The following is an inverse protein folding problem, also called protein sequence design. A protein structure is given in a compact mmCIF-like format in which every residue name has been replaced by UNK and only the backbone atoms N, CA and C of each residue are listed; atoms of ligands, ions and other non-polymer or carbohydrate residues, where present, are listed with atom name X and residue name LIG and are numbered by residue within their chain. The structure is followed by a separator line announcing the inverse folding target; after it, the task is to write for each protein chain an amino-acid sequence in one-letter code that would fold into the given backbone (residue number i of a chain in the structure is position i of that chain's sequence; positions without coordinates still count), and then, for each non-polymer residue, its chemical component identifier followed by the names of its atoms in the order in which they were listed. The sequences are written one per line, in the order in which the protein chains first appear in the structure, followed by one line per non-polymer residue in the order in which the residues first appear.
data_IF_672555429145
#
_entry.id   IF_672555429145
#
_cell.length_a   1.000
_cell.length_b   1.000
_cell.length_c   1.000
_cell.angle_alpha   90.00
_cell.angle_beta   90.00
_cell.angle_gamma   90.00
#
_symmetry.space_group_name_H-M   'P 1'
#
loop_
_entity.id
_entity.type
_entity.pdbx_description
1 polymer ?
#
# COMPACT_ATOMS: atom_id res chain seq x y z
N UNK A 1 43.30 -30.60 22.30
CA UNK A 1 43.56 -31.58 22.50
C UNK A 1 43.27 -32.49 21.09
N UNK A 2 44.33 -32.82 20.49
CA UNK A 2 44.88 -34.58 19.80
C UNK A 2 43.39 -35.27 19.23
N UNK A 3 43.58 -36.22 18.30
CA UNK A 3 45.15 -35.83 17.28
C UNK A 3 44.60 -36.93 16.26
N UNK A 4 44.50 -36.41 14.65
CA UNK A 4 45.58 -37.44 13.83
C UNK A 4 45.66 -39.06 13.93
N UNK A 5 45.01 -39.15 12.48
CA UNK A 5 45.95 -40.57 12.02
C UNK A 5 44.55 -40.52 11.00
N UNK A 6 45.82 -41.20 9.63
CA UNK A 6 45.97 -41.44 8.37
C UNK A 6 47.19 -42.78 8.74
N UNK A 7 47.89 -43.80 7.86
CA UNK A 7 47.76 -43.79 6.00
C UNK A 7 47.43 -45.36 6.44
N UNK A 8 47.50 -45.99 5.22
CA UNK A 8 47.94 -47.23 4.89
C UNK A 8 47.75 -47.92 3.36
N UNK A 9 47.73 -47.37 2.15
CA UNK A 9 49.34 -48.10 1.19
C UNK A 9 49.47 -49.83 1.05
N UNK A 10 49.36 -50.29 -0.15
CA UNK A 10 49.29 -51.30 -0.81
C UNK A 10 48.65 -51.78 -1.88
N UNK A 11 49.43 -51.44 -2.88
CA UNK A 11 50.55 -52.49 -4.17
C UNK A 11 50.47 -53.27 -4.61
N UNK A 12 50.34 -53.52 -5.78
CA UNK A 12 51.17 -54.75 -6.38
C UNK A 12 50.34 -55.37 -7.71
N UNK A 13 50.77 -54.85 -9.06
CA UNK A 13 51.75 -55.27 -9.80
C UNK A 13 51.99 -56.50 -10.22
N UNK A 14 51.32 -57.18 -11.40
CA UNK A 14 52.29 -57.87 -12.42
C UNK A 14 51.86 -58.35 -13.49
N UNK A 15 52.60 -58.18 -14.78
CA UNK A 15 51.61 -58.22 -15.97
C UNK A 15 52.82 -59.42 -16.53
N UNK A 16 53.08 -59.78 -17.43
CA UNK A 16 52.32 -61.09 -18.91
C UNK A 16 52.93 -61.89 -18.85
N UNK A 17 53.08 -62.86 -19.92
CA UNK A 17 53.32 -62.50 -21.02
C UNK A 17 52.20 -63.38 -22.55
N UNK A 18 52.35 -62.96 -23.45
CA UNK A 18 52.65 -63.47 -24.87
C UNK A 18 53.05 -64.71 -25.06
N UNK A 19 53.15 -65.74 -26.74
CA UNK A 19 52.76 -65.05 -27.59
C UNK A 19 52.22 -66.31 -28.83
N UNK A 20 51.94 -66.05 -30.34
CA UNK A 20 52.10 -66.88 -31.17
C UNK A 20 51.01 -67.87 -31.99
N UNK A 21 50.54 -67.54 -33.04
CA UNK A 21 50.76 -67.86 -33.94
C UNK A 21 49.67 -67.82 -35.49
N UNK A 22 49.93 -67.15 -36.09
CA UNK A 22 49.14 -67.29 -37.72
C UNK A 22 49.18 -68.65 -38.14
N UNK A 23 48.31 -68.96 -39.63
CA UNK A 23 47.88 -68.09 -40.34
C UNK A 23 46.90 -69.09 -40.94
N UNK A 24 45.76 -68.25 -42.06
CA UNK A 24 45.20 -69.48 -42.87
C UNK A 24 44.15 -68.28 -43.53
N UNK A 25 44.25 -67.90 -44.51
CA UNK A 25 43.19 -67.29 -45.62
C UNK A 25 43.29 -68.08 -46.75
N UNK A 26 41.70 -68.55 -46.91
CA UNK A 26 41.37 -67.84 -48.21
C UNK A 26 39.83 -67.17 -48.46
N UNK A 27 39.42 -66.44 -49.30
CA UNK A 27 38.17 -65.51 -49.81
C UNK A 27 37.23 -66.80 -49.93
N UNK A 28 36.05 -65.84 -49.95
CA UNK A 28 34.60 -66.37 -50.46
C UNK A 28 33.95 -64.74 -50.82
N UNK A 29 33.62 -64.09 -52.16
CA UNK A 29 32.60 -63.59 -52.38
C UNK A 29 31.16 -63.72 -51.91
N UNK A 30 30.28 -62.71 -51.45
CA UNK A 30 29.48 -62.88 -51.12
C UNK A 30 28.33 -62.03 -50.34
N UNK A 31 27.67 -60.76 -51.37
CA UNK A 31 26.22 -60.49 -51.29
C UNK A 31 26.50 -59.40 -49.93
N UNK A 32 26.29 -57.88 -50.57
CA UNK A 32 25.59 -56.93 -49.78
C UNK A 32 24.46 -57.18 -49.38
N UNK A 33 24.00 -57.01 -48.36
CA UNK A 33 22.88 -57.22 -47.40
C UNK A 33 22.69 -55.89 -47.12
N UNK A 34 21.54 -55.22 -47.48
CA UNK A 34 20.92 -53.39 -47.46
C UNK A 34 20.13 -53.87 -46.19
N UNK A 35 20.69 -53.61 -45.17
CA UNK A 35 20.22 -53.11 -43.70
C UNK A 35 19.20 -52.61 -44.07
N UNK A 36 17.80 -53.38 -44.52
CA UNK A 36 16.44 -52.44 -44.24
C UNK A 36 16.28 -51.91 -42.62
N UNK A 37 15.64 -50.97 -42.70
CA UNK A 37 15.53 -49.80 -41.65
C UNK A 37 14.49 -50.73 -41.46
N UNK A 38 14.41 -51.45 -39.87
CA UNK A 38 13.11 -51.86 -39.44
C UNK A 38 12.41 -50.84 -39.57
N UNK A 39 10.67 -51.23 -39.49
CA UNK A 39 9.66 -50.13 -39.59
C UNK A 39 9.36 -49.45 -38.26
N UNK A 40 10.21 -50.53 -37.17
CA UNK A 40 9.33 -50.12 -35.53
C UNK A 40 10.13 -48.75 -35.01
N UNK A 41 11.33 -48.62 -35.69
CA UNK A 41 12.35 -47.43 -35.13
C UNK A 41 11.44 -45.79 -35.56
N UNK A 42 10.37 -45.93 -36.69
CA UNK A 42 10.09 -44.47 -37.02
C UNK A 42 8.57 -44.42 -35.92
N UNK A 43 8.19 -45.38 -35.63
CA UNK A 43 6.82 -45.42 -34.94
C UNK A 43 7.08 -45.22 -33.36
N UNK A 44 8.27 -45.97 -32.56
CA UNK A 44 8.64 -45.72 -31.55
C UNK A 44 9.49 -44.30 -31.32
N UNK A 45 9.66 -44.13 -32.58
CA UNK A 45 10.34 -42.64 -32.34
C UNK A 45 9.11 -41.42 -31.98
N UNK A 46 8.35 -41.74 -33.22
CA UNK A 46 7.12 -40.65 -33.27
C UNK A 46 6.46 -40.85 -31.76
N UNK A 47 6.13 -41.78 -31.53
CA UNK A 47 5.31 -42.26 -29.75
C UNK A 47 6.43 -41.45 -28.88
N UNK A 48 7.29 -41.59 -28.56
CA UNK A 48 8.18 -40.74 -27.62
C UNK A 48 8.21 -38.88 -27.97
N UNK A 49 8.20 -38.97 -28.87
CA UNK A 49 7.70 -36.93 -29.58
C UNK A 49 6.73 -36.97 -29.35
N UNK A 50 5.50 -37.55 -29.66
CA UNK A 50 4.65 -37.58 -29.18
C UNK A 50 4.36 -37.48 -27.33
N UNK A 51 4.95 -38.18 -26.52
CA UNK A 51 4.77 -38.04 -25.39
C UNK A 51 5.60 -37.00 -24.55
N UNK A 52 6.69 -36.72 -25.46
CA UNK A 52 7.11 -35.40 -25.30
C UNK A 52 6.55 -34.25 -25.14
N UNK A 53 5.92 -33.89 -26.48
CA UNK A 53 4.88 -33.11 -26.94
C UNK A 53 3.61 -32.87 -25.68
N UNK A 54 2.92 -34.10 -25.44
CA UNK A 54 2.03 -34.68 -24.38
C UNK A 54 2.29 -33.61 -22.80
N UNK A 55 3.42 -33.95 -22.38
CA UNK A 55 4.03 -33.22 -21.25
C UNK A 55 4.74 -31.83 -21.20
N UNK A 56 5.51 -31.68 -22.18
CA UNK A 56 5.74 -30.27 -22.48
C UNK A 56 4.33 -29.12 -22.91
N UNK A 57 3.67 -29.65 -23.53
CA UNK A 57 2.89 -28.66 -23.73
C UNK A 57 1.91 -28.25 -22.93
N UNK A 58 1.65 -28.48 -21.48
CA UNK A 58 1.37 -27.87 -20.67
C UNK A 58 1.68 -26.94 -19.68
N UNK A 59 3.12 -27.21 -19.66
CA UNK A 59 4.13 -26.44 -19.72
C UNK A 59 4.42 -25.02 -20.48
N UNK A 60 4.26 -25.22 -21.59
CA UNK A 60 4.64 -24.23 -22.38
C UNK A 60 3.36 -23.00 -22.40
N UNK A 61 1.83 -24.05 -22.44
CA UNK A 61 0.94 -23.05 -22.11
C UNK A 61 0.81 -22.44 -20.63
N UNK A 62 1.56 -22.29 -19.39
CA UNK A 62 1.59 -21.98 -18.55
C UNK A 62 2.89 -20.93 -18.39
N UNK A 63 4.01 -21.33 -19.19
CA UNK A 63 4.87 -20.30 -19.35
C UNK A 63 4.29 -19.15 -20.53
N UNK A 64 3.73 -19.08 -21.33
CA UNK A 64 2.97 -18.21 -22.02
C UNK A 64 2.66 -17.65 -21.56
N UNK A 65 1.50 -17.89 -20.88
CA UNK A 65 0.37 -17.35 -20.20
C UNK A 65 1.00 -16.60 -19.01
N UNK A 66 2.30 -17.06 -18.38
CA UNK A 66 2.72 -16.21 -17.48
C UNK A 66 3.87 -14.65 -17.51
N UNK A 67 4.32 -14.90 -18.84
CA UNK A 67 4.74 -14.23 -19.85
C UNK A 67 3.67 -12.89 -20.45
N UNK A 68 3.04 -13.84 -20.71
CA UNK A 68 1.48 -12.75 -21.30
C UNK A 68 1.52 -11.56 -19.91
N UNK A 69 0.75 -12.60 -18.99
CA UNK A 69 0.14 -11.90 -17.99
C UNK A 69 1.08 -11.01 -17.33
N UNK A 70 2.38 -11.46 -16.86
CA UNK A 70 3.22 -10.72 -16.94
C UNK A 70 3.31 -9.24 -17.66
N UNK A 71 3.68 -9.61 -18.97
CA UNK A 71 4.03 -8.59 -19.78
C UNK A 71 2.85 -7.51 -19.58
N UNK A 72 1.40 -7.84 -19.48
CA UNK A 72 0.28 -7.08 -19.47
C UNK A 72 -0.11 -6.33 -18.21
N UNK A 73 0.40 -6.91 -17.03
CA UNK A 73 0.80 -5.81 -15.79
C UNK A 73 1.63 -4.91 -15.95
N UNK A 74 2.76 -5.31 -16.08
CA UNK A 74 3.99 -4.38 -16.47
C UNK A 74 4.12 -3.01 -17.37
N UNK A 75 2.99 -3.64 -18.67
CA UNK A 75 2.58 -2.59 -19.18
C UNK A 75 1.45 -1.41 -19.00
N UNK A 76 0.68 -1.59 -17.92
CA UNK A 76 -0.42 -1.07 -16.92
C UNK A 76 0.20 0.43 -16.85
N UNK A 77 -0.18 1.85 -17.06
CA UNK A 77 0.23 3.08 -16.33
C UNK A 77 -0.02 2.71 -14.86
N UNK A 78 1.10 3.19 -14.39
CA UNK A 78 0.83 2.90 -13.01
C UNK A 78 1.80 3.58 -12.19
N UNK A 79 1.84 4.37 -11.37
CA UNK A 79 3.14 4.97 -10.67
C UNK A 79 4.09 4.02 -9.42
N UNK A 80 3.25 2.98 -9.52
CA UNK A 80 3.82 1.47 -8.92
C UNK A 80 5.55 1.09 -9.34
N UNK A 81 6.43 0.94 -8.28
CA UNK A 81 7.65 0.48 -9.24
C UNK A 81 7.29 -1.29 -9.14
N UNK A 82 8.71 -1.45 -10.51
CA UNK A 82 8.66 -2.64 -11.06
C UNK A 82 8.57 -3.91 -9.90
N UNK A 83 8.79 -3.84 -8.70
CA UNK A 83 9.76 -4.94 -7.87
C UNK A 83 8.14 -4.59 -6.76
N UNK A 84 7.50 -3.85 -6.30
CA UNK A 84 6.10 -4.15 -5.68
C UNK A 84 4.99 -4.55 -6.88
N UNK A 85 4.90 -4.06 -8.15
CA UNK A 85 3.97 -4.53 -9.31
C UNK A 85 4.51 -6.08 -9.80
N UNK A 86 5.79 -6.40 -9.46
CA UNK A 86 5.73 -7.88 -9.95
C UNK A 86 5.18 -8.72 -8.49
N UNK A 87 5.58 -8.02 -7.50
CA UNK A 87 5.26 -8.94 -6.00
C UNK A 87 3.46 -8.90 -6.06
N UNK A 88 2.67 -7.41 -6.45
CA UNK A 88 1.18 -7.90 -6.76
C UNK A 88 0.62 -8.47 -8.08
N UNK A 89 1.44 -8.89 -9.15
CA UNK A 89 1.20 -9.53 -10.21
C UNK A 89 1.72 -11.49 -9.77
N UNK A 90 2.63 -11.98 -8.45
CA UNK A 90 2.65 -13.04 -8.09
C UNK A 90 0.88 -13.35 -7.05
N UNK A 91 1.26 -12.01 -6.53
CA UNK A 91 -0.18 -12.11 -5.25
C UNK A 91 -1.79 -12.45 -6.14
N UNK A 92 -1.63 -11.70 -7.12
CA UNK A 92 -3.14 -11.67 -8.14
C UNK A 92 -3.32 -12.86 -9.16
N UNK A 93 -2.09 -13.16 -9.65
CA UNK A 93 -2.01 -13.78 -11.04
C UNK A 93 -2.08 -15.26 -10.55
N UNK A 94 -0.72 -15.67 -9.91
CA UNK A 94 -0.23 -16.66 -9.45
C UNK A 94 -0.59 -17.55 -8.25
N UNK A 95 -1.29 -19.16 -9.22
CA UNK A 95 -1.61 -20.05 -7.93
C UNK A 95 -0.83 -19.76 -6.87
N UNK A 96 -1.50 -19.72 -5.78
CA UNK A 96 -0.81 -20.08 -4.31
C UNK A 96 -0.27 -18.28 -4.43
N UNK A 97 0.40 -17.61 -5.10
CA UNK A 97 0.98 -15.78 -4.92
C UNK A 97 0.06 -15.75 -3.52
N UNK A 98 -0.82 -15.30 -3.45
CA UNK A 98 -1.15 -14.67 -2.14
C UNK A 98 -0.58 -15.20 -0.95
N UNK A 99 -0.33 -16.54 -0.47
CA UNK A 99 0.19 -17.26 0.33
C UNK A 99 1.73 -17.30 -0.03
N UNK A 100 2.53 -17.16 -1.06
CA UNK A 100 3.65 -16.50 -0.64
C UNK A 100 4.13 -15.88 -0.39
N UNK A 101 3.80 -14.53 -1.23
CA UNK A 101 3.66 -13.35 -0.58
C UNK A 101 3.75 -12.67 1.12
N UNK A 102 2.49 -13.22 1.42
CA UNK A 102 2.06 -13.18 2.76
C UNK A 102 2.80 -14.08 3.59
N UNK A 103 3.41 -15.43 3.38
CA UNK A 103 4.90 -15.66 4.11
C UNK A 103 6.05 -14.78 4.24
N UNK A 104 6.58 -14.54 2.90
CA UNK A 104 7.90 -13.44 2.90
C UNK A 104 7.71 -12.79 3.31
N UNK A 105 6.53 -11.63 3.27
CA UNK A 105 6.08 -10.66 4.31
C UNK A 105 6.02 -10.46 5.50
N UNK A 106 5.26 -11.86 6.11
CA UNK A 106 5.76 -12.10 7.46
C UNK A 106 6.66 -12.36 7.88
N UNK A 107 7.98 -13.05 7.31
CA UNK A 107 8.98 -13.35 7.45
C UNK A 107 10.18 -11.89 8.04
N UNK A 108 9.55 -11.12 6.84
CA UNK A 108 10.53 -9.46 7.10
C UNK A 108 9.75 -8.85 8.18
N UNK A 109 8.40 -8.85 8.26
CA UNK A 109 7.81 -7.72 8.90
C UNK A 109 8.58 -8.73 10.56
N UNK A 110 8.28 -9.92 10.74
CA UNK A 110 9.04 -10.23 12.19
C UNK A 110 10.63 -10.44 12.26
N UNK A 111 11.17 -10.21 11.53
CA UNK A 111 12.82 -9.77 11.68
C UNK A 111 12.79 -8.15 12.12
N UNK A 112 12.23 -7.81 11.57
CA UNK A 112 11.83 -6.22 11.48
C UNK A 112 11.01 -5.54 12.70
N UNK A 113 10.51 -6.66 13.35
CA UNK A 113 9.45 -5.97 14.49
C UNK A 113 10.13 -5.00 15.21
N UNK A 114 9.59 -3.97 15.41
CA UNK A 114 10.17 -2.76 16.51
C UNK A 114 10.88 -3.19 17.99
N UNK A 115 11.15 -3.03 18.43
CA UNK A 115 11.39 -3.20 19.76
C UNK A 115 11.26 -1.79 20.95
N UNK A 116 10.85 -2.62 22.24
CA UNK A 116 10.44 -1.67 23.14
C UNK A 116 11.90 -1.26 23.72
N UNK A 117 12.23 0.05 23.98
CA UNK A 117 13.09 0.85 24.58
C UNK A 117 14.37 1.00 23.15
N UNK A 118 13.75 1.02 22.06
CA UNK A 118 14.36 0.88 20.63
C UNK A 118 15.60 2.50 21.27
N UNK A 119 16.74 2.66 20.06
CA UNK A 119 17.03 3.77 19.55
C UNK A 119 16.23 5.36 19.84
N UNK A 120 17.07 6.08 20.54
CA UNK A 120 15.74 7.45 20.77
C UNK A 120 16.24 7.75 19.95
N UNK A 121 15.39 9.32 18.90
CA UNK A 121 15.49 10.05 17.94
C UNK A 121 16.10 11.07 18.36
N UNK A 122 17.25 11.61 17.63
CA UNK A 122 18.02 13.07 18.22
C UNK A 122 17.15 13.74 17.27
N UNK A 123 16.78 13.55 16.18
CA UNK A 123 15.77 14.91 15.34
C UNK A 123 14.26 13.77 14.74
N UNK A 124 13.68 14.95 14.78
CA UNK A 124 12.39 14.06 14.04
C UNK A 124 12.68 13.85 12.38
N UNK A 125 12.26 13.22 11.71
CA UNK A 125 12.36 13.73 10.21
C UNK A 125 12.08 14.81 9.71
N UNK A 126 12.68 14.54 8.79
CA UNK A 126 12.08 16.04 7.96
C UNK A 126 11.62 15.81 7.01
N UNK A 127 10.11 16.37 7.19
CA UNK A 127 8.85 15.96 6.55
C UNK A 127 9.23 16.75 5.34
N UNK A 128 9.25 16.26 4.19
CA UNK A 128 8.97 17.28 2.73
C UNK A 128 8.59 18.28 2.69
N UNK A 129 8.29 19.51 3.71
CA UNK A 129 8.29 20.78 3.70
C UNK A 129 8.96 21.34 3.14
N UNK A 130 8.64 21.79 1.73
CA UNK A 130 9.52 23.07 1.40
C UNK A 130 8.72 24.23 2.51
N UNK A 131 9.65 24.95 3.33
CA UNK A 131 8.52 25.44 4.12
C UNK A 131 8.27 26.96 3.34
N UNK A 132 7.01 27.91 3.02
CA UNK A 132 7.27 28.78 2.29
C UNK A 132 7.95 30.07 3.35
N UNK A 133 8.56 30.91 2.71
CA UNK A 133 9.94 31.36 3.19
C UNK A 133 8.63 32.58 3.99
N UNK A 134 7.92 32.51 4.00
CA UNK A 134 6.72 33.03 4.83
C UNK A 134 6.35 32.81 6.11
N UNK A 135 7.18 33.05 7.50
CA UNK A 135 6.16 33.10 8.95
C UNK A 135 5.19 33.35 8.61
N UNK A 136 4.16 32.91 9.07
CA UNK A 136 2.63 33.36 8.99
C UNK A 136 2.58 34.32 9.82
N UNK A 137 1.64 35.43 9.69
CA UNK A 137 1.30 36.34 10.69
C UNK A 137 0.49 35.36 12.34
N UNK A 138 1.23 36.22 13.08
CA UNK A 138 0.71 35.38 14.46
C UNK A 138 -1.07 35.47 14.39
N UNK A 139 -1.68 36.75 13.96
CA UNK A 139 -3.30 36.10 13.58
C UNK A 139 -3.49 35.12 12.44
N UNK A 140 -2.76 34.91 11.83
CA UNK A 140 -3.41 33.57 11.15
C UNK A 140 -2.89 31.99 11.55
N UNK A 141 -1.94 31.95 12.78
CA UNK A 141 -1.49 30.98 13.66
C UNK A 141 -3.09 30.44 14.42
N UNK A 142 -3.86 31.50 14.73
CA UNK A 142 -5.15 31.42 15.72
C UNK A 142 -6.41 30.17 14.79
N UNK A 143 -6.33 30.39 13.64
CA UNK A 143 -7.16 29.60 13.03
C UNK A 143 -6.55 27.98 13.08
N UNK A 144 -5.21 27.14 13.26
CA UNK A 144 -5.17 26.64 13.39
C UNK A 144 -5.60 25.44 14.54
N UNK A 145 -5.19 24.25 14.11
CA UNK A 145 -5.29 23.19 15.88
C UNK A 145 -4.56 23.61 16.74
N UNK A 146 -5.03 23.29 18.12
CA UNK A 146 -3.86 23.33 19.08
C UNK A 146 -2.72 22.75 18.67
N UNK A 147 -1.29 22.94 19.52
CA UNK A 147 0.00 22.63 19.85
C UNK A 147 -0.68 21.18 20.14
N UNK A 148 -0.37 20.11 19.70
CA UNK A 148 0.34 18.57 20.25
C UNK A 148 1.00 18.69 21.32
N UNK A 149 0.34 18.55 22.26
CA UNK A 149 1.29 18.26 23.55
C UNK A 149 2.35 17.25 23.19
N UNK A 150 3.54 17.18 23.52
CA UNK A 150 4.50 15.95 23.49
C UNK A 150 4.34 14.81 24.50
N UNK A 151 4.61 13.50 24.16
CA UNK A 151 4.55 12.70 24.66
C UNK A 151 5.42 12.51 25.58
N UNK A 152 6.92 13.01 25.43
CA UNK A 152 8.24 13.20 25.88
C UNK A 152 8.71 14.01 26.93
N UNK A 153 8.92 13.83 27.84
CA UNK A 153 9.60 15.40 28.67
C UNK A 153 10.07 16.12 28.38
N UNK A 154 10.88 15.49 27.63
CA UNK A 154 12.28 16.40 26.88
C UNK A 154 11.65 16.00 24.93
N UNK A 155 10.72 17.05 24.62
CA UNK A 155 10.83 17.17 23.61
C UNK A 155 11.58 17.22 22.03
N UNK A 156 11.61 17.00 21.00
CA UNK A 156 12.73 17.18 20.29
C UNK A 156 11.83 18.75 19.66
N UNK A 157 12.68 18.73 19.07
CA UNK A 157 12.84 20.32 18.07
C UNK A 157 12.15 20.03 17.16
N UNK A 158 10.70 21.29 16.89
CA UNK A 158 9.65 20.59 16.25
C UNK A 158 8.15 20.39 16.69
N UNK A 159 8.02 18.93 17.72
CA UNK A 159 7.82 17.99 17.95
C UNK A 159 6.19 18.76 18.52
N UNK A 160 5.29 18.14 17.80
CA UNK A 160 4.02 18.76 17.97
C UNK A 160 3.35 20.26 17.13
N UNK A 161 4.45 20.59 16.90
CA UNK A 161 4.30 21.64 16.37
C UNK A 161 3.68 21.73 14.71
N UNK A 162 2.54 22.32 14.55
CA UNK A 162 1.81 22.28 13.19
C UNK A 162 2.57 23.64 11.98
N UNK A 163 3.31 22.99 11.54
CA UNK A 163 3.24 23.80 9.80
C UNK A 163 2.64 24.14 8.66
N UNK A 164 2.44 24.49 8.03
CA UNK A 164 1.54 25.20 6.96
C UNK A 164 2.14 24.51 5.27
N UNK A 165 1.44 24.04 5.16
CA UNK A 165 1.76 23.34 3.60
C UNK A 165 1.05 24.36 2.28
N UNK A 166 2.40 24.77 1.43
CA UNK A 166 1.56 25.77 0.62
C UNK A 166 1.18 27.02 0.83
N UNK A 167 1.06 28.19 0.08
CA UNK A 167 0.10 29.47 0.51
C UNK A 167 -1.08 29.60 0.81
N UNK A 168 -1.24 30.67 1.66
CA UNK A 168 -2.57 30.39 2.41
C UNK A 168 -3.79 30.63 1.43
N UNK A 169 -4.98 30.34 1.72
CA UNK A 169 -6.10 30.09 1.01
C UNK A 169 -7.30 31.08 1.97
N UNK A 170 -8.01 32.24 1.36
CA UNK A 170 -8.63 32.60 2.78
C UNK A 170 -8.20 33.16 3.44
N UNK A 171 -7.19 33.71 3.46
CA UNK A 171 -6.18 34.43 4.76
C UNK A 171 -6.04 33.13 5.82
N UNK A 172 -5.93 32.15 5.42
CA UNK A 172 -5.74 30.99 6.43
C UNK A 172 -5.01 29.62 5.41
N UNK A 173 -4.14 28.48 6.64
CA UNK A 173 -3.75 27.51 6.03
C UNK A 173 -4.39 26.61 5.77
N UNK A 174 -4.36 26.04 4.29
CA UNK A 174 -5.88 24.66 4.03
C UNK A 174 -5.07 23.89 4.85
N UNK A 175 -3.94 23.52 4.59
CA UNK A 175 -3.20 21.93 5.14
C UNK A 175 -2.40 22.66 5.95
N UNK A 176 -1.92 21.76 7.03
CA UNK A 176 -1.40 21.58 8.38
C UNK A 176 -0.71 20.41 8.89
N UNK A 177 0.67 20.31 8.80
CA UNK A 177 1.32 18.78 9.04
C UNK A 177 2.14 19.26 10.01
N UNK A 178 2.03 18.29 11.00
CA UNK A 178 3.20 18.23 12.27
C UNK A 178 3.32 16.46 12.31
N UNK A 179 4.50 16.35 12.95
CA UNK A 179 5.17 14.99 13.71
C UNK A 179 5.21 15.01 14.99
N UNK A 180 5.25 13.83 15.98
CA UNK A 180 5.44 13.29 17.19
C UNK A 180 5.96 11.79 17.49
N UNK A 181 6.30 11.63 18.46
CA UNK A 181 6.97 10.47 19.05
C UNK A 181 5.36 10.31 19.61
N UNK A 182 4.51 9.07 19.70
CA UNK A 182 3.43 8.74 19.90
C UNK A 182 3.57 8.11 21.62
N UNK A 183 4.93 7.10 21.65
CA UNK A 183 4.89 6.40 22.63
C UNK A 183 6.14 6.45 23.84
N UNK A 184 5.90 6.29 24.80
CA UNK A 184 7.54 6.74 25.45
C UNK A 184 8.26 5.08 25.34
N UNK A 185 7.29 4.10 25.29
CA UNK A 185 7.97 2.56 24.85
C UNK A 185 8.56 2.63 23.59
N UNK A 186 7.98 3.24 22.62
CA UNK A 186 8.68 3.21 21.41
C UNK A 186 9.33 4.54 20.83
N UNK A 187 10.65 5.21 21.52
CA UNK A 187 10.85 5.99 21.16
C UNK A 187 11.80 6.58 20.07
N UNK A 188 11.64 5.32 19.14
CA UNK A 188 12.15 5.18 17.89
C UNK A 188 10.73 5.83 17.07
N UNK A 189 9.81 5.44 17.09
CA UNK A 189 8.49 5.58 16.20
C UNK A 189 7.82 6.83 15.62
N UNK A 190 7.37 7.24 15.02
CA UNK A 190 7.05 8.74 14.90
C UNK A 190 5.83 8.77 13.77
N UNK A 191 4.69 9.47 14.40
CA UNK A 191 3.12 9.81 14.00
C UNK A 191 3.80 11.01 12.80
N UNK A 192 2.98 10.97 12.02
CA UNK A 192 2.98 11.79 10.62
C UNK A 192 1.46 12.20 10.59
N UNK A 193 1.33 13.26 11.00
CA UNK A 193 -0.29 14.08 10.87
C UNK A 193 -0.81 15.50 10.15
N UNK A 194 -1.56 15.23 9.08
CA UNK A 194 -1.91 16.12 8.67
C UNK A 194 -3.44 16.56 8.82
N UNK A 195 -3.53 17.80 9.13
CA UNK A 195 -4.91 18.57 9.34
C UNK A 195 -5.35 19.47 7.91
N UNK A 196 -6.97 19.26 8.16
CA UNK A 196 -7.27 20.02 6.59
C UNK A 196 -8.28 20.72 7.00
N UNK A 197 -7.91 21.83 6.83
CA UNK A 197 -9.63 22.97 7.10
C UNK A 197 -10.77 22.73 6.06
N UNK A 198 -11.68 22.51 6.83
CA UNK A 198 -13.09 22.28 6.23
C UNK A 198 -13.71 23.24 5.23
N UNK A 199 -13.34 24.53 6.14
CA UNK A 199 -13.58 25.78 4.94
C UNK A 199 -12.74 26.25 4.29
N UNK A 200 -11.90 25.77 3.79
CA UNK A 200 -10.92 26.16 2.79
C UNK A 200 -10.44 24.75 1.88
N UNK A 201 -10.98 23.77 2.21
CA UNK A 201 -10.79 22.56 1.50
C UNK A 201 -11.69 21.78 1.27
N UNK A 202 -11.90 21.46 -0.11
CA UNK A 202 -12.50 20.25 -0.34
C UNK A 202 -12.19 18.77 -0.90
N UNK A 203 -13.09 17.91 -0.53
CA UNK A 203 -12.36 16.37 -0.52
C UNK A 203 -13.22 15.67 -1.38
N UNK A 204 -12.23 15.15 -2.67
CA UNK A 204 -12.86 14.29 -3.63
C UNK A 204 -12.08 12.16 -3.12
N UNK A 205 -12.80 11.63 -3.59
CA UNK A 205 -13.04 10.64 -3.49
C UNK A 205 -12.68 9.80 -4.96
N UNK A 206 -11.62 8.92 -5.24
CA UNK A 206 -11.45 8.43 -6.30
C UNK A 206 -11.16 6.86 -6.53
N UNK A 207 -11.76 6.26 -7.10
CA UNK A 207 -12.01 4.59 -7.17
C UNK A 207 -10.56 4.16 -8.07
N UNK A 208 -9.94 3.51 -7.45
CA UNK A 208 -8.89 2.68 -8.34
C UNK A 208 -8.73 1.72 -9.44
N UNK A 209 -8.21 1.12 -9.98
CA UNK A 209 -8.17 0.15 -11.11
C UNK A 209 -8.89 -1.25 -10.32
N UNK A 210 -8.50 -1.42 -9.21
CA UNK A 210 -9.23 -2.42 -8.92
C UNK A 210 -10.22 -2.46 -7.57
N UNK A 211 -9.67 -1.45 -7.11
CA UNK A 211 -11.04 -0.52 -5.57
C UNK A 211 -11.15 0.28 -5.73
N UNK A 212 -12.54 0.31 -5.19
CA UNK A 212 -13.71 -1.26 -5.52
C UNK A 212 -14.10 -2.18 -6.56
N UNK A 213 -13.95 -2.85 -6.42
CA UNK A 213 -13.94 -4.44 -7.05
C UNK A 213 -15.23 -3.97 -7.81
N UNK A 214 -16.54 -3.72 -7.39
CA UNK A 214 -17.54 -3.69 -8.37
C UNK A 214 -17.81 -1.69 -9.06
N UNK A 215 -16.71 -1.35 -8.85
CA UNK A 215 -17.32 0.30 -9.59
C UNK A 215 -17.66 -0.03 -10.98
N UNK A 216 -18.34 0.51 -11.16
CA UNK A 216 -19.39 0.54 -12.43
C UNK A 216 -18.28 1.62 -13.49
N UNK A 217 -18.21 2.57 -12.80
CA UNK A 217 -17.47 3.70 -13.47
C UNK A 217 -16.05 4.42 -12.40
N UNK A 218 -15.20 3.83 -13.21
CA UNK A 218 -13.95 4.23 -12.39
C UNK A 218 -13.08 5.41 -12.20
N UNK A 219 -13.67 6.77 -13.43
CA UNK A 219 -13.21 7.66 -14.20
C UNK A 219 -12.04 7.32 -14.58
N UNK A 220 -11.15 8.36 -13.72
CA UNK A 220 -9.34 8.26 -14.44
C UNK A 220 -8.90 7.79 -13.76
N UNK A 221 -9.01 7.24 -12.69
CA UNK A 221 -7.93 6.64 -11.51
C UNK A 221 -7.40 7.30 -11.13
N UNK A 222 -7.11 8.49 -11.67
CA UNK A 222 -6.24 9.25 -10.72
C UNK A 222 -6.89 10.89 -10.70
N UNK A 223 -5.75 11.47 -9.90
CA UNK A 223 -6.38 13.51 -10.12
C UNK A 223 -6.48 14.02 -11.32
N UNK A 224 -7.84 14.16 -11.47
CA UNK A 224 -7.90 14.50 -13.15
C UNK A 224 -7.10 16.09 -13.65
N UNK A 225 -6.79 16.06 -14.80
CA UNK A 225 -5.45 16.93 -15.36
C UNK A 225 -6.41 18.21 -15.21
N UNK A 226 -7.50 19.07 -14.87
CA UNK A 226 -8.43 19.88 -15.07
C UNK A 226 -8.46 20.35 -13.36
N UNK A 227 -8.78 19.75 -12.36
CA UNK A 227 -8.59 19.30 -10.94
C UNK A 227 -7.03 20.16 -10.27
N UNK A 228 -6.11 19.44 -11.18
CA UNK A 228 -4.87 19.31 -11.04
C UNK A 228 -4.60 21.13 -10.18
N UNK A 229 -4.70 22.00 -10.85
CA UNK A 229 -4.91 23.60 -10.46
C UNK A 229 -4.95 23.88 -9.14
N UNK A 230 -5.81 22.70 -8.78
CA UNK A 230 -6.41 23.71 -7.11
C UNK A 230 -6.05 22.27 -6.31
N UNK A 231 -5.22 21.32 -6.49
CA UNK A 231 -5.37 19.95 -5.81
C UNK A 231 -3.78 20.93 -4.63
N UNK A 232 -4.06 20.04 -3.17
CA UNK A 232 -3.31 20.37 -2.51
C UNK A 232 -2.99 19.31 -1.52
N UNK A 233 -3.33 18.10 -1.63
CA UNK A 233 -3.19 17.15 -1.07
C UNK A 233 -4.22 15.87 -1.69
N UNK A 234 -3.22 14.38 -1.86
CA UNK A 234 -4.08 13.03 -1.63
C UNK A 234 -3.56 12.27 -0.51
N UNK A 235 -4.45 11.47 -0.36
CA UNK A 235 -4.03 10.06 0.70
C UNK A 235 -4.89 8.92 0.45
N UNK A 236 -4.33 7.87 0.79
CA UNK A 236 -4.74 6.28 0.53
C UNK A 236 -6.19 6.11 1.11
N UNK A 237 -7.15 5.23 0.04
CA UNK A 237 -8.01 4.58 0.69
C UNK A 237 -7.91 4.02 1.94
N UNK A 238 -8.97 3.18 2.42
CA UNK A 238 -9.13 2.15 3.23
C UNK A 238 -8.39 0.27 3.01
N UNK A 239 -9.10 0.11 3.86
CA UNK A 239 -8.33 -1.60 3.48
C UNK A 239 -8.84 -2.08 2.15
N UNK A 240 -8.36 -3.36 1.82
CA UNK A 240 -9.06 -3.60 0.33
C UNK A 240 -10.64 -4.31 0.91
N UNK A 241 -11.07 -5.08 -0.48
CA UNK A 241 -12.19 -5.11 0.08
C UNK A 241 -11.81 -6.73 0.02
N UNK A 242 -11.42 -7.54 -0.03
CA UNK A 242 -10.86 -8.65 0.05
C UNK A 242 -10.41 -8.85 1.67
N UNK A 243 -9.76 -7.73 1.75
CA UNK A 243 -9.65 -7.84 3.36
C UNK A 243 -10.15 -7.33 4.45
N UNK A 244 -11.44 -7.00 4.23
CA UNK A 244 -13.23 -6.51 5.41
C UNK A 244 -12.75 -5.02 4.68
N UNK A 245 -12.47 -4.37 4.18
CA UNK A 245 -13.41 -3.00 3.49
C UNK A 245 -14.92 -3.97 3.21
N UNK A 246 -15.52 -2.68 3.48
CA UNK A 246 -16.93 -2.88 2.87
C UNK A 246 -17.38 -1.54 2.42
N UNK A 247 -18.86 -1.43 2.28
CA UNK A 247 -18.90 -0.43 1.31
C UNK A 247 -18.59 0.63 0.72
N UNK A 248 -18.76 1.43 -0.03
CA UNK A 248 -18.67 2.26 -0.63
C UNK A 248 -19.25 3.28 -1.78
N UNK A 249 -19.15 4.28 -2.11
CA UNK A 249 -19.75 4.74 -3.25
C UNK A 249 -19.24 6.31 -4.10
N UNK A 250 -19.46 6.65 -5.04
CA UNK A 250 -18.71 7.31 -5.97
C UNK A 250 -19.87 7.98 -6.69
N UNK A 251 -20.11 9.49 -7.25
CA UNK A 251 -20.91 10.37 -7.96
C UNK A 251 -22.69 9.92 -7.16
N UNK A 252 -23.05 9.20 -5.90
CA UNK A 252 -24.45 9.05 -5.41
C UNK A 252 -24.37 7.63 -5.59
N UNK A 253 -23.45 6.84 -6.66
CA UNK A 253 -24.27 5.53 -6.38
C UNK A 253 -22.94 4.32 -5.63
N UNK A 254 -23.83 3.68 -4.90
CA UNK A 254 -23.15 2.58 -4.38
C UNK A 254 -22.12 1.84 -5.72
N UNK A 255 -21.00 1.66 -5.19
CA UNK A 255 -19.98 0.48 -5.75
C UNK A 255 -20.16 -0.99 -5.33
N UNK A 256 -20.17 -0.60 -3.74
CA UNK A 256 -19.86 -2.06 -3.17
C UNK A 256 -20.72 -1.77 -1.43
N UNK A 257 -21.59 -2.77 -1.79
CA UNK A 257 -22.98 -2.22 -0.56
C UNK A 257 -22.15 -1.93 1.21
N UNK A 258 -22.68 -0.88 1.76
CA UNK A 258 -22.46 -0.41 3.47
C UNK A 258 -22.96 -1.29 4.20
N UNK A 259 -22.22 -1.66 5.18
CA UNK A 259 -22.59 -2.28 6.32
C UNK A 259 -23.15 -1.14 7.33
N UNK A 260 -24.49 -1.80 8.04
CA UNK A 260 -24.59 -1.12 9.45
C UNK A 260 -23.47 -1.79 10.42
N UNK A 261 -23.09 -0.53 11.44
CA UNK A 261 -21.89 -0.60 12.52
C UNK A 261 -20.46 0.04 12.17
N UNK A 262 -20.64 0.13 10.62
CA UNK A 262 -19.42 -0.09 10.09
C UNK A 262 -18.59 1.98 10.20
N UNK A 263 -17.80 2.34 10.57
CA UNK A 263 -17.32 3.63 10.60
C UNK A 263 -17.24 4.08 8.69
N UNK A 264 -17.52 5.05 8.27
CA UNK A 264 -17.61 5.13 7.02
C UNK A 264 -17.71 6.87 6.95
N UNK A 265 -16.34 7.09 6.19
CA UNK A 265 -15.61 8.51 5.90
C UNK A 265 -16.90 8.79 4.76
N UNK A 266 -17.97 9.99 4.82
CA UNK A 266 -18.87 10.68 3.79
C UNK A 266 -18.67 12.38 3.13
N UNK A 267 -18.75 12.41 2.20
CA UNK A 267 -19.05 13.63 1.33
C UNK A 267 -20.26 13.45 0.88
N UNK A 268 -20.92 14.60 1.28
CA UNK A 268 -21.99 15.11 1.11
C UNK A 268 -22.15 15.81 -0.18
N UNK A 269 -23.06 16.16 -0.77
CA UNK A 269 -23.00 17.41 -1.97
C UNK A 269 -23.01 18.52 -1.77
N UNK A 270 -23.32 18.50 -0.63
CA UNK A 270 -23.20 20.43 -0.05
C UNK A 270 -21.53 20.81 0.13
N UNK A 271 -20.44 19.84 -0.23
CA UNK A 271 -19.42 20.27 0.10
C UNK A 271 -18.58 19.62 1.62
N UNK A 272 -19.63 19.51 2.89
CA UNK A 272 -19.38 19.12 4.06
C UNK A 272 -18.64 17.19 4.09
N UNK A 273 -18.34 17.01 4.88
CA UNK A 273 -17.88 15.41 5.48
C UNK A 273 -18.37 15.02 6.56
N UNK A 274 -18.27 13.78 7.24
CA UNK A 274 -18.50 13.24 8.01
C UNK A 274 -17.64 12.06 8.49
N UNK A 275 -17.56 11.45 9.20
CA UNK A 275 -17.40 10.34 10.17
C UNK A 275 -18.51 9.60 10.92
N UNK A 276 -19.24 8.74 10.23
CA UNK A 276 -20.30 8.18 10.93
C UNK A 276 -20.11 6.73 11.19
N UNK A 277 -20.87 6.31 12.34
CA UNK A 277 -21.37 4.62 12.56
C UNK A 277 -22.01 4.59 11.63
N UNK A 278 -22.20 3.77 10.60
CA UNK A 278 -23.70 3.55 9.91
C UNK A 278 -24.48 2.75 9.63
N UNK A 279 -25.60 3.45 9.57
CA UNK A 279 -26.90 3.10 9.87
C UNK A 279 -27.89 2.86 8.72
N UNK A 280 -27.53 2.88 7.55
CA UNK A 280 -28.15 3.74 6.71
C UNK A 280 -29.11 2.59 5.20
N UNK A 281 -28.32 1.21 5.88
CA UNK A 281 -28.65 -0.09 5.42
C UNK A 281 -27.47 -0.48 3.74
N UNK A 282 -27.60 -0.86 2.63
CA UNK A 282 -26.74 -1.34 1.62
C UNK A 282 -26.40 -0.21 0.82
N UNK A 283 -27.11 1.03 0.41
CA UNK A 283 -27.30 1.91 -0.27
C UNK A 283 -27.19 3.43 0.09
N UNK A 284 -26.50 4.61 -0.26
CA UNK A 284 -26.42 5.63 -0.04
C UNK A 284 -27.78 6.33 -0.07
N UNK A 285 -27.67 7.32 0.32
CA UNK A 285 -29.13 8.31 0.28
C UNK A 285 -28.28 9.60 -0.71
N UNK A 286 -29.76 10.46 -1.28
CA UNK A 286 -29.26 10.92 -2.45
C UNK A 286 -28.31 12.44 -2.20
N UNK A 287 -28.25 12.65 -0.89
CA UNK A 287 -27.31 13.49 -0.51
C UNK A 287 -25.62 13.38 -0.13
N UNK A 288 -25.53 12.20 -0.43
CA UNK A 288 -24.13 11.49 -0.73
C UNK A 288 -24.07 11.50 -1.60
N UNK A 289 -22.61 12.29 -1.79
CA UNK A 289 -21.57 12.35 -2.90
C UNK A 289 -20.71 11.36 -3.24
N UNK A 290 -19.89 10.69 -2.32
CA UNK A 290 -19.25 9.70 -2.26
C UNK A 290 -19.13 9.03 -0.49
N UNK A 291 -18.52 8.10 -0.37
CA UNK A 291 -18.73 7.44 0.80
C UNK A 291 -17.37 6.31 0.43
N UNK A 292 -16.67 6.12 2.10
CA UNK A 292 -15.65 5.12 2.29
C UNK A 292 -15.59 4.42 3.29
N UNK A 293 -16.47 3.08 3.45
CA UNK A 293 -16.26 2.07 4.90
C UNK A 293 -14.91 2.07 5.41
N UNK A 294 -14.87 1.58 6.36
CA UNK A 294 -13.73 0.86 6.49
C UNK A 294 -14.32 -0.42 7.97
N UNK A 295 -13.40 -0.69 9.03
CA UNK A 295 -14.13 -1.48 10.24
C UNK A 295 -14.82 -0.60 10.59
N UNK A 296 -14.55 -1.09 12.30
CA UNK A 296 -15.75 -0.32 13.14
C UNK A 296 -14.89 0.90 13.76
N UNK A 297 -15.82 2.38 14.30
CA UNK A 297 -15.12 3.02 14.63
C UNK A 297 -14.23 2.88 15.44
N UNK A 298 -13.05 3.71 15.70
CA UNK A 298 -12.29 3.67 16.89
C UNK A 298 -11.92 4.45 17.53
N UNK A 299 -12.85 5.67 17.21
CA UNK A 299 -13.34 7.25 18.34
C UNK A 299 -14.57 7.22 17.68
N UNK A 300 -15.32 7.45 18.65
CA UNK A 300 -16.91 7.97 19.04
C UNK A 300 -17.19 8.89 20.05
N UNK A 301 -17.63 10.27 19.82
CA UNK A 301 -17.96 11.15 20.60
C UNK A 301 -16.59 11.73 21.66
N UNK A 302 -15.07 11.33 20.66
CA UNK A 302 -13.69 11.89 21.20
C UNK A 302 -13.86 10.79 22.87
N UNK A 303 -14.24 9.92 22.60
CA UNK A 303 -13.94 8.20 23.34
C UNK A 303 -13.11 7.46 22.68
N UNK A 304 -12.31 6.89 22.84
CA UNK A 304 -11.92 5.26 22.33
C UNK A 304 -12.71 4.53 22.35
N UNK A 305 -12.62 3.62 21.28
CA UNK A 305 -13.67 2.71 21.18
C UNK A 305 -13.70 1.39 22.43
N UNK A 306 -14.54 0.97 23.22
CA UNK A 306 -14.30 -0.09 24.51
C UNK A 306 -13.38 -1.31 24.21
N UNK A 307 -14.33 -1.31 22.68
CA UNK A 307 -13.73 -3.05 22.05
C UNK A 307 -12.44 -2.88 21.52
N UNK A 308 -11.71 -2.20 21.72
CA UNK A 308 -10.48 -2.03 20.86
C UNK A 308 -9.56 -3.24 21.77
N UNK A 309 -8.92 -3.53 21.01
CA UNK A 309 -7.94 -4.65 21.41
C UNK A 309 -6.66 -4.71 20.32
N UNK A 310 -5.94 -5.02 20.85
CA UNK A 310 -4.32 -5.38 20.43
C UNK A 310 -4.32 -6.57 19.52
N UNK A 311 -5.40 -7.77 19.67
CA UNK A 311 -5.02 -9.13 18.90
C UNK A 311 -4.64 -8.65 17.44
N UNK A 312 -3.49 -8.86 16.68
CA UNK A 312 -3.18 -9.18 15.36
C UNK A 312 -4.20 -9.92 14.67
N UNK A 313 -4.74 -10.80 14.90
CA UNK A 313 -5.53 -11.73 14.26
C UNK A 313 -7.66 -11.39 14.65
N UNK A 314 -7.66 -10.25 14.82
CA UNK A 314 -8.97 -9.46 14.87
C UNK A 314 -9.26 -8.79 13.55
N UNK A 315 -10.29 -9.88 13.40
CA UNK A 315 -11.03 -9.14 11.90
C UNK A 315 -11.57 -7.94 12.15
N UNK A 316 -12.04 -7.33 13.26
CA UNK A 316 -12.82 -6.34 13.55
C UNK A 316 -11.91 -4.82 13.95
N UNK A 317 -10.33 -5.24 13.70
CA UNK A 317 -9.36 -4.00 13.39
C UNK A 317 -8.17 -4.40 12.44
N UNK A 318 -8.31 -5.33 11.53
CA UNK A 318 -7.44 -6.19 10.70
C UNK A 318 -6.65 -6.53 10.86
N UNK A 319 -6.19 -7.96 10.01
CA UNK A 319 -5.50 -8.79 10.08
C UNK A 319 -3.84 -8.38 9.99
N UNK A 320 -3.16 -8.65 10.50
CA UNK A 320 -1.64 -8.32 10.14
C UNK A 320 -1.02 -9.52 10.13
N UNK A 321 -0.09 -9.32 8.93
CA UNK A 321 0.62 -10.40 8.20
C UNK A 321 1.34 -11.02 9.62
N UNK A 322 1.94 -12.19 9.45
CA UNK A 322 2.98 -12.37 11.08
C UNK A 322 2.34 -12.53 12.52
N UNK A 323 0.88 -12.19 12.50
CA UNK A 323 0.77 -12.22 13.26
C UNK A 323 1.07 -10.76 14.63
N UNK A 324 1.53 -9.88 13.76
CA UNK A 324 2.20 -8.51 14.29
C UNK A 324 1.21 -7.73 14.64
N UNK A 325 1.34 -7.17 16.61
CA UNK A 325 0.09 -6.47 16.36
C UNK A 325 0.82 -5.01 16.45
N UNK A 326 1.94 -4.61 15.63
CA UNK A 326 2.33 -3.14 15.39
C UNK A 326 3.05 -3.60 13.97
N UNK A 327 2.28 -2.30 13.46
CA UNK A 327 2.75 -2.33 11.55
C UNK A 327 2.22 -1.00 11.39
N UNK A 328 2.45 -0.57 10.36
CA UNK A 328 2.38 0.81 9.71
C UNK A 328 0.85 0.57 9.75
N UNK A 329 0.09 1.70 10.30
CA UNK A 329 -1.29 1.93 10.40
C UNK A 329 -1.72 3.56 9.75
N UNK A 330 -2.58 3.60 8.93
CA UNK A 330 -3.02 4.64 8.41
C UNK A 330 -5.03 4.76 9.50
N UNK A 331 -4.95 5.96 9.66
CA UNK A 331 -6.58 6.62 9.72
C UNK A 331 -6.98 8.07 9.35
N UNK A 332 -7.90 7.90 9.82
CA UNK A 332 -8.68 9.48 9.24
C UNK A 332 -9.58 10.29 10.84
N UNK A 333 -9.97 10.97 11.18
CA UNK A 333 -10.52 11.54 11.73
C UNK A 333 -11.32 13.36 11.66
N UNK A 334 -12.46 13.24 12.12
CA UNK A 334 -13.15 14.66 12.10
C UNK A 334 -12.55 15.44 13.65
N UNK A 335 -12.49 16.27 13.67
CA UNK A 335 -12.68 17.31 15.11
C UNK A 335 -14.18 17.90 15.31
N UNK A 336 -13.61 18.54 16.12
CA UNK A 336 -14.97 19.14 16.69
C UNK A 336 -15.41 20.49 15.86
N UNK A 337 -14.93 20.85 15.05
CA UNK A 337 -15.22 22.08 14.41
C UNK A 337 -15.31 21.44 12.69
N UNK A 338 -15.65 20.17 12.83
CA UNK A 338 -15.49 19.32 11.17
C UNK A 338 -14.39 19.34 10.00
N UNK A 339 -12.95 19.76 10.69
CA UNK A 339 -11.90 19.56 9.91
C UNK A 339 -11.49 18.20 10.16
N UNK A 340 -11.02 17.62 8.35
CA UNK A 340 -10.36 16.08 8.35
C UNK A 340 -8.91 16.19 9.40
N UNK A 341 -8.34 15.37 9.99
CA UNK A 341 -7.24 14.58 9.68
C UNK A 341 -7.18 13.10 9.53
N UNK A 342 -5.44 13.48 9.31
CA UNK A 342 -4.87 12.07 8.47
C UNK A 342 -4.13 11.97 9.54
N UNK A 343 -3.45 10.46 9.59
CA UNK A 343 -2.54 10.05 10.20
C UNK A 343 -1.65 8.79 9.52
N UNK A 344 -0.56 8.99 9.47
CA UNK A 344 0.25 7.75 9.32
C UNK A 344 1.27 7.47 10.00
N UNK A 345 1.04 6.14 10.80
CA UNK A 345 2.22 5.99 12.17
C UNK A 345 2.72 4.53 11.70
N UNK A 346 4.24 4.27 12.03
CA UNK A 346 4.81 3.23 12.01
C UNK A 346 4.64 2.73 13.29
N UNK A 347 4.76 1.03 13.07
CA UNK A 347 4.51 0.58 14.18
C UNK A 347 3.20 0.79 15.52
N UNK A 348 2.51 0.93 14.64
CA UNK A 348 1.36 1.07 15.88
C UNK A 348 0.46 0.11 16.03
N UNK A 349 -0.26 0.14 17.00
CA UNK A 349 -1.32 -1.18 17.67
C UNK A 349 -2.12 -0.35 16.98
N UNK A 350 -3.73 -0.74 16.98
CA UNK A 350 -4.91 0.03 16.76
C UNK A 350 -5.54 1.21 17.60
N UNK A 351 -5.30 0.42 19.31
CA UNK A 351 -5.34 1.55 20.00
C UNK A 351 -4.57 2.92 20.59
N UNK A 352 -2.99 2.24 19.84
CA UNK A 352 -2.01 3.63 19.99
C UNK A 352 -2.60 4.38 18.29
N UNK A 353 -3.11 4.15 17.30
CA UNK A 353 -3.81 5.07 16.29
C UNK A 353 -4.69 5.86 17.03
N UNK A 354 -6.11 5.23 17.66
CA UNK A 354 -6.82 5.61 18.40
C UNK A 354 -6.41 6.72 19.13
N UNK A 355 -4.83 6.88 19.90
CA UNK A 355 -4.42 7.31 21.05
C UNK A 355 -4.16 8.68 20.35
N UNK A 356 -3.39 8.15 19.34
CA UNK A 356 -3.01 9.33 18.23
C UNK A 356 -3.74 10.02 18.28
N UNK A 357 -4.91 10.00 16.88
CA UNK A 357 -6.27 10.59 16.54
C UNK A 357 -6.97 11.31 17.39
N UNK A 358 -7.01 10.74 18.85
CA UNK A 358 -7.63 11.44 19.96
C UNK A 358 -6.70 12.46 20.46
N UNK A 359 -5.44 12.11 20.69
CA UNK A 359 -4.43 13.19 21.25
C UNK A 359 -4.65 14.83 20.14
N UNK A 360 -4.55 14.58 18.65
CA UNK A 360 -4.57 15.59 17.78
C UNK A 360 -5.88 16.13 17.59
N UNK A 361 -6.85 15.55 18.16
CA UNK A 361 -8.41 16.15 18.31
C UNK A 361 -9.60 15.77 18.34
N UNK A 362 -9.26 14.25 17.19
CA UNK A 362 -10.36 13.80 16.87
C UNK A 362 -11.34 13.11 17.45
N UNK A 363 -12.77 13.44 17.56
CA UNK A 363 -13.84 13.47 18.17
C UNK A 363 -14.68 12.06 17.75
N UNK A 364 -14.70 11.55 16.22
CA UNK A 364 -14.72 10.80 14.93
C UNK A 364 -13.65 10.16 14.78
N UNK A 365 -13.35 8.96 14.72
CA UNK A 365 -12.25 8.65 13.68
C UNK A 365 -12.34 6.89 13.61
N UNK A 366 -11.84 6.58 12.37
CA UNK A 366 -11.92 5.35 11.97
C UNK A 366 -10.32 4.79 11.67
N UNK A 367 -10.20 3.35 11.43
CA UNK A 367 -8.78 3.14 11.05
C UNK A 367 -8.84 2.86 9.40
N UNK A 368 -7.62 3.54 8.14
CA UNK A 368 -7.22 3.06 6.88
C UNK A 368 -6.47 1.88 6.92
N UNK A 369 -5.71 1.80 5.91
CA UNK A 369 -5.12 0.68 5.44
C UNK A 369 -3.82 0.47 6.83
N UNK A 370 -3.42 -0.58 6.77
CA UNK A 370 -2.14 -0.94 7.65
C UNK A 370 -1.65 -1.56 7.16
N UNK A 371 -1.16 -1.80 5.78
CA UNK A 371 -0.39 -2.49 4.99
C UNK A 371 0.82 -0.81 4.80
N UNK A 372 2.14 -1.64 4.99
CA UNK A 372 3.19 -0.50 5.27
C UNK A 372 3.82 -0.24 3.57
N UNK A 373 3.15 -0.79 2.79
CA UNK A 373 3.43 -0.77 1.03
C UNK A 373 1.89 0.80 0.52
N UNK A 374 1.20 0.85 1.19
CA UNK A 374 -0.22 1.74 0.97
C UNK A 374 -0.25 2.63 1.71
N UNK A 375 0.70 2.79 2.73
CA UNK A 375 0.33 4.53 3.25
C UNK A 375 1.07 5.54 2.60
N UNK A 376 0.01 6.58 2.29
CA UNK A 376 0.51 7.20 1.42
C UNK A 376 -0.14 8.39 1.93
N UNK A 377 0.42 9.88 1.94
CA UNK A 377 0.22 10.88 1.51
C UNK A 377 1.02 12.37 1.33
N UNK A 378 0.54 12.80 0.48
CA UNK A 378 1.21 13.60 -0.73
C UNK A 378 0.66 15.15 -0.63
N UNK A 379 1.08 16.17 -0.53
CA UNK A 379 1.08 17.19 -0.52
C UNK A 379 1.53 18.13 -1.35
N UNK A 380 1.05 19.02 -2.48
CA UNK A 380 1.73 19.38 -3.43
C UNK A 380 1.35 21.13 -3.69
N UNK A 381 2.29 21.93 -4.12
CA UNK A 381 3.03 22.95 -4.05
C UNK A 381 2.93 23.38 -5.62
N UNK A 382 1.95 24.93 -6.03
CA UNK A 382 2.27 25.65 -7.23
C UNK A 382 3.22 26.26 -7.62
N UNK A 383 4.55 25.76 -7.80
CA UNK A 383 5.74 26.32 -8.32
C UNK A 383 5.88 27.35 -9.56
N UNK A 384 6.79 27.75 -10.01
CA UNK A 384 6.81 28.26 -11.41
C UNK A 384 6.86 27.17 -12.61
N UNK A 385 7.30 26.06 -12.21
CA UNK A 385 7.41 25.02 -13.54
C UNK A 385 6.43 23.97 -13.17
N UNK A 386 5.18 24.24 -12.72
CA UNK A 386 4.00 23.60 -12.60
C UNK A 386 3.51 23.07 -10.74
N UNK A 387 3.47 21.62 -10.45
CA UNK A 387 2.91 20.80 -9.39
C UNK A 387 4.32 20.44 -9.05
N UNK A 388 4.76 20.71 -7.47
CA UNK A 388 5.77 20.06 -6.85
C UNK A 388 5.46 19.35 -5.68
N UNK A 389 4.97 17.79 -5.97
CA UNK A 389 4.21 17.10 -4.91
C UNK A 389 5.71 16.38 -4.45
N UNK A 390 5.20 16.23 -2.66
CA UNK A 390 6.12 16.40 -1.21
C UNK A 390 5.39 14.84 -0.59
N UNK A 391 5.89 14.34 -0.04
CA UNK A 391 5.83 12.86 0.10
C UNK A 391 5.85 13.62 2.03
N UNK A 392 4.51 13.26 2.74
CA UNK A 392 4.48 13.77 4.39
C UNK A 392 4.91 11.69 5.07
N UNK A 393 6.04 11.59 5.08
CA UNK A 393 6.06 10.71 5.91
C UNK A 393 7.21 9.55 5.27
N UNK A 394 7.56 8.73 5.48
CA UNK A 394 8.66 7.91 4.53
C UNK A 394 8.03 6.90 3.80
N UNK A 395 8.00 6.59 2.45
CA UNK A 395 7.32 5.52 2.00
C UNK A 395 8.14 5.06 0.57
N UNK A 396 9.19 3.97 0.73
CA UNK A 396 10.06 4.12 0.03
C UNK A 396 9.75 3.41 -1.70
N UNK A 397 8.32 2.25 -1.35
CA UNK A 397 7.37 2.10 -2.49
C UNK A 397 6.52 2.92 -3.39
N UNK A 398 6.52 3.93 -2.86
CA UNK A 398 5.92 4.78 -3.33
C UNK A 398 6.08 5.97 -3.95
N UNK A 399 6.38 6.66 -5.21
CA UNK A 399 6.88 7.73 -5.35
C UNK A 399 5.46 9.14 -4.96
N UNK A 400 6.65 10.20 -5.09
CA UNK A 400 5.31 11.44 -4.26
C UNK A 400 4.22 11.45 -5.57
N UNK A 401 4.76 11.01 -7.09
CA UNK A 401 3.59 11.22 -8.11
C UNK A 401 2.46 10.64 -8.34
N UNK A 402 2.83 9.56 -6.95
CA UNK A 402 1.49 8.73 -7.07
C UNK A 402 0.14 8.80 -7.92
N UNK A 403 -0.58 9.68 -6.97
CA UNK A 403 -2.00 9.39 -7.85
C UNK A 403 -2.28 10.52 -8.89
N UNK A 404 -0.76 11.19 -9.65
CA UNK A 404 -0.81 12.02 -10.57
C UNK A 404 -1.29 10.85 -12.41
N UNK A 405 -1.00 9.85 -11.71
CA UNK A 405 -1.24 8.79 -13.16
C UNK A 405 -2.16 7.78 -12.16
N UNK A 406 -2.89 7.06 -13.34
CA UNK A 406 -3.99 5.67 -12.95
C UNK A 406 -2.99 5.26 -11.95
N UNK A 407 -4.00 4.84 -10.61
CA UNK A 407 -3.95 4.09 -9.26
C UNK A 407 -4.84 2.77 -9.37
N UNK A 408 -3.91 1.84 -8.98
CA UNK A 408 -4.57 0.12 -9.01
C UNK A 408 -6.03 0.95 -7.60
N UNK A 409 -5.44 1.38 -6.46
CA UNK A 409 -6.29 1.48 -5.25
C UNK A 409 -6.63 2.56 -5.11
N UNK A 410 -8.29 2.88 -4.68
CA UNK A 410 -8.37 4.04 -4.30
C UNK A 410 -8.38 4.90 -3.37
N UNK A 411 -8.83 6.34 -3.62
CA UNK A 411 -7.64 7.45 -2.83
C UNK A 411 -8.86 8.73 -2.98
N UNK A 412 -8.19 9.44 -2.04
CA UNK A 412 -8.76 10.49 -1.70
C UNK A 412 -7.78 12.04 -2.12
N UNK A 413 -8.62 12.90 -2.91
CA UNK A 413 -7.83 14.08 -3.19
C UNK A 413 -8.53 15.14 -2.57
N UNK A 414 -7.59 16.34 -1.93
CA UNK A 414 -7.94 17.39 -1.17
C UNK A 414 -7.56 18.42 -2.32
N UNK A 415 -8.70 18.95 -2.37
CA UNK A 415 -8.32 20.30 -3.05
C UNK A 415 -8.89 21.98 -2.76
N UNK A 416 -8.33 23.47 -3.00
CA UNK A 416 -8.93 24.11 -2.65
C UNK A 416 -10.05 24.16 -3.64
N UNK A 417 -11.21 24.71 -2.69
CA UNK A 417 -12.60 25.47 -3.04
C UNK A 417 -12.67 25.84 -4.81
N UNK A 418 -13.95 25.79 -5.38
CA UNK A 418 -13.95 26.37 -6.23
C UNK A 418 -14.21 28.08 -5.97
N UNK A 419 -14.33 28.54 -6.43
CA UNK A 419 -15.10 30.32 -6.02
C UNK A 419 -16.60 29.82 -6.29
N UNK A 420 -17.26 30.30 -5.12
CA UNK A 420 -18.34 30.03 -5.11
C UNK A 420 -19.26 30.64 -6.60
N UNK A 421 -20.58 30.80 -6.67
CA UNK A 421 -20.71 31.60 -7.49
C UNK A 421 -20.97 32.97 -6.70
N UNK A 422 -20.62 33.69 -7.38
CA UNK A 422 -20.91 35.08 -7.09
C UNK A 422 -22.29 35.15 -7.02
N UNK A 423 -23.22 35.18 -5.71
CA UNK A 423 -24.35 35.31 -5.36
C UNK A 423 -24.34 37.06 -5.18
N UNK A 424 -24.50 37.41 -6.61
CA UNK A 424 -24.70 39.05 -6.90
C UNK A 424 -26.26 39.28 -6.30
N UNK A 425 -25.88 39.89 -5.36
CA UNK A 425 -27.33 40.69 -4.44
C UNK A 425 -27.91 41.21 -5.46
N UNK A 426 -29.34 40.66 -5.37
CA UNK A 426 -30.26 41.35 -6.26
C UNK A 426 -31.15 42.02 -5.55
N UNK A 427 -30.16 43.38 -6.25
CA UNK A 427 -30.96 45.23 -5.89
C UNK A 427 -32.38 45.19 -6.03
#
# INVERSE_FOLDING_TARGET
MRGLRRPGTGSGANAPPDPDESPGVPASLGQGAAQGEQPGGLAARRRRLRRRIVIAAPFVVVLSWGIVSYSVWMLQPTSMRWDARSTEWVRNEVPFGNWVVDHGESIDYSLNAPKTGGPQLKSLPTVGLNPPRTSLPRSQAAAGPPRVTPVFPHPLAGEGVWKPVGPPVDGGPPVLVTTFRPELAYPQTVAYVTWFDHTRTEIGYYPGRYEPPAAAVRGPMMVPYDQRSRLLATFNGGFTYTDGANGSADNGRTNEPLKDGNATLIGYRDGSIAIVNWSGGPDVGPDVAWARQSLAPIIWNGQLNPQLDDNPNSPQWGYTLGGLARVWRTGVGIDRRGNLIYVAADDQTVITLAKILQRVGAVRAMEFDINPEWHTLITYIHGANGLVPTMVGPNPLQPPTRYLVPDDRDFFAVYRPLPGPVTVPFK
#
